data_IF_343051417025
#
_entry.id   IF_343051417025
#
_cell.length_a   1.000
_cell.length_b   1.000
_cell.length_c   1.000
_cell.angle_alpha   90.00
_cell.angle_beta   90.00
_cell.angle_gamma   90.00
#
_symmetry.space_group_name_H-M   'P 1'
#
loop_
_entity.id
_entity.type
_entity.pdbx_description
1 polymer ?
#
# COMPACT_ATOMS: atom_id res chain seq x y z
N UNK A 1 30.12 -37.20 16.46
CA UNK A 1 30.20 -35.37 17.48
C UNK A 1 30.59 -34.46 16.07
N UNK A 2 29.17 -33.65 15.40
CA UNK A 2 29.86 -33.06 14.83
C UNK A 2 29.99 -31.73 14.97
N UNK A 3 30.98 -30.67 15.01
CA UNK A 3 31.50 -29.58 15.23
C UNK A 3 30.44 -28.44 14.74
N UNK A 4 29.53 -28.38 14.13
CA UNK A 4 29.20 -27.48 13.12
C UNK A 4 27.89 -26.70 14.01
N UNK A 5 27.28 -27.11 15.05
CA UNK A 5 25.99 -26.31 15.35
C UNK A 5 26.26 -25.45 16.27
N UNK A 6 27.73 -24.76 16.67
CA UNK A 6 27.84 -23.51 17.15
C UNK A 6 28.00 -22.29 16.84
N UNK A 7 27.41 -22.13 15.33
CA UNK A 7 28.25 -21.37 14.40
C UNK A 7 26.95 -19.71 13.60
N UNK A 8 25.83 -20.01 14.18
CA UNK A 8 24.60 -19.79 13.47
C UNK A 8 23.81 -18.49 14.94
N UNK A 9 24.00 -18.45 15.97
CA UNK A 9 23.54 -18.21 17.17
C UNK A 9 24.54 -16.68 17.22
N UNK A 10 25.44 -16.45 16.60
CA UNK A 10 26.25 -15.12 16.72
C UNK A 10 25.87 -13.67 16.14
N UNK A 11 24.98 -14.32 15.50
CA UNK A 11 24.08 -12.57 15.01
C UNK A 11 22.71 -12.61 15.11
N UNK A 12 21.89 -12.69 15.62
CA UNK A 12 20.73 -12.63 15.93
C UNK A 12 21.05 -12.20 17.57
N UNK A 13 21.97 -12.55 18.10
CA UNK A 13 22.24 -11.77 19.80
C UNK A 13 22.48 -10.43 19.71
N UNK A 14 23.84 -9.82 18.33
CA UNK A 14 24.15 -8.78 18.34
C UNK A 14 22.85 -7.41 17.72
N UNK A 15 21.94 -8.32 17.49
CA UNK A 15 20.96 -7.50 16.91
C UNK A 15 20.18 -7.00 18.10
N UNK A 16 19.80 -8.39 18.90
CA UNK A 16 19.29 -8.23 19.85
C UNK A 16 19.33 -7.06 20.95
N UNK A 17 20.62 -7.64 20.80
CA UNK A 17 21.26 -6.60 22.25
C UNK A 17 21.38 -4.95 21.79
N UNK A 18 21.45 -4.59 20.68
CA UNK A 18 21.67 -3.44 19.68
C UNK A 18 20.15 -2.80 19.94
N UNK A 19 19.04 -3.67 19.70
CA UNK A 19 17.59 -3.25 19.74
C UNK A 19 17.53 -2.87 21.21
N UNK A 20 17.62 -3.73 22.49
CA UNK A 20 17.82 -3.51 23.21
C UNK A 20 17.96 -2.52 24.24
N UNK A 21 19.57 -2.13 23.94
CA UNK A 21 20.06 -0.77 24.38
C UNK A 21 19.14 0.36 23.76
N UNK A 22 19.19 0.34 22.55
CA UNK A 22 18.60 1.67 21.91
C UNK A 22 17.29 2.03 22.65
N UNK A 23 16.22 0.80 23.25
CA UNK A 23 15.33 0.97 23.52
C UNK A 23 15.55 1.55 25.34
N UNK A 24 16.61 1.42 26.22
CA UNK A 24 17.19 1.78 26.80
C UNK A 24 17.34 2.90 27.41
N UNK A 25 18.08 3.04 26.19
CA UNK A 25 18.45 4.68 25.56
C UNK A 25 17.42 5.73 25.91
N UNK A 26 16.36 5.15 25.23
CA UNK A 26 15.08 5.86 25.00
C UNK A 26 14.46 6.38 26.23
N UNK A 27 14.04 4.89 26.66
CA UNK A 27 13.53 5.05 28.34
C UNK A 27 14.32 5.79 29.35
N UNK A 28 15.59 6.07 29.25
CA UNK A 28 16.19 7.16 29.90
C UNK A 28 16.08 8.22 29.65
N UNK A 29 16.03 8.90 28.64
CA UNK A 29 15.86 9.95 27.91
C UNK A 29 14.14 10.44 28.34
N UNK A 30 13.29 9.63 28.00
CA UNK A 30 11.80 9.89 28.74
C UNK A 30 11.74 10.14 30.46
N UNK A 31 12.83 9.48 30.96
CA UNK A 31 13.35 9.48 32.08
C UNK A 31 13.33 10.67 33.02
N UNK A 32 14.44 11.34 32.40
CA UNK A 32 15.14 12.17 32.33
C UNK A 32 14.31 13.63 32.06
N UNK A 33 13.28 13.62 30.83
CA UNK A 33 12.93 14.54 30.33
C UNK A 33 11.27 14.62 31.82
N UNK A 34 10.86 13.03 31.86
CA UNK A 34 9.62 13.52 33.00
C UNK A 34 10.29 14.31 34.28
N UNK A 35 11.31 13.50 34.62
CA UNK A 35 12.11 14.41 35.76
C UNK A 35 12.38 15.63 35.98
N UNK A 36 12.66 15.98 34.92
CA UNK A 36 13.18 17.38 34.63
C UNK A 36 11.44 18.26 35.04
N UNK A 37 10.50 17.93 33.82
CA UNK A 37 9.24 18.55 34.02
C UNK A 37 8.79 18.59 35.53
N UNK A 38 9.11 17.71 36.26
CA UNK A 38 8.29 17.64 37.39
C UNK A 38 9.14 18.37 38.60
N UNK A 39 10.47 18.43 38.31
CA UNK A 39 11.69 19.23 39.28
C UNK A 39 11.32 20.71 39.01
N UNK A 40 10.48 21.30 38.22
CA UNK A 40 9.93 22.99 37.77
C UNK A 40 8.39 22.87 38.42
N UNK A 41 8.23 22.55 39.47
CA UNK A 41 6.69 22.56 40.09
C UNK A 41 7.06 23.97 40.57
N UNK A 42 6.75 25.12 40.95
CA UNK A 42 6.62 26.28 41.22
C UNK A 42 5.01 26.75 41.55
N UNK A 43 4.76 27.68 42.54
CA UNK A 43 3.51 27.40 43.41
C UNK A 43 1.98 27.37 42.93
N UNK A 44 1.37 26.89 43.54
CA UNK A 44 -0.13 26.87 43.05
C UNK A 44 -0.80 28.62 43.18
N UNK A 45 -1.39 28.51 42.60
CA UNK A 45 -2.86 29.26 42.79
C UNK A 45 -4.56 28.73 42.62
N UNK A 46 -4.97 28.71 43.84
CA UNK A 46 -6.16 27.85 44.00
C UNK A 46 -6.76 29.57 43.58
N UNK A 47 -8.10 29.14 42.82
CA UNK A 47 -9.21 30.05 43.27
C UNK A 47 -10.13 29.83 42.66
N UNK A 48 -10.82 28.62 43.14
CA UNK A 48 -13.02 29.48 43.50
C UNK A 48 -13.47 29.84 42.63
N UNK A 49 -14.63 28.70 42.73
CA UNK A 49 -15.57 28.95 42.35
C UNK A 49 -16.35 30.04 42.17
N UNK A 50 -17.52 30.36 41.07
CA UNK A 50 -18.72 31.03 41.56
C UNK A 50 -19.72 31.39 40.62
N UNK A 51 -20.71 30.75 40.34
CA UNK A 51 -22.19 31.31 40.02
C UNK A 51 -22.45 31.72 38.67
N UNK A 52 -23.50 31.15 38.03
CA UNK A 52 -24.39 31.64 37.05
C UNK A 52 -25.57 32.69 37.99
N UNK A 53 -25.64 33.47 37.10
CA UNK A 53 -26.64 33.18 36.48
C UNK A 53 -27.70 33.88 34.95
N UNK A 54 -28.45 33.59 34.38
CA UNK A 54 -29.38 34.57 33.83
C UNK A 54 -29.08 35.14 32.30
N UNK A 55 -29.61 34.52 31.51
CA UNK A 55 -30.97 35.44 30.41
C UNK A 55 -30.43 36.16 29.94
N UNK A 56 -30.41 35.86 28.59
CA UNK A 56 -30.81 36.40 27.43
C UNK A 56 -31.42 35.90 26.46
N UNK A 57 -32.61 35.97 26.09
CA UNK A 57 -33.18 35.53 25.73
C UNK A 57 -33.27 35.95 24.03
N UNK A 58 -32.54 35.22 22.95
CA UNK A 58 -32.63 35.94 21.67
C UNK A 58 -34.23 35.56 20.97
N UNK A 59 -34.36 36.61 20.43
CA UNK A 59 -35.07 37.03 19.51
C UNK A 59 -35.31 35.66 18.16
N UNK A 60 -36.31 35.91 17.61
CA UNK A 60 -36.08 34.86 16.44
C UNK A 60 -35.59 35.62 15.42
N UNK A 61 -34.44 35.19 14.21
CA UNK A 61 -34.17 35.14 13.20
C UNK A 61 -35.01 35.79 12.44
N UNK A 62 -34.67 37.43 11.76
CA UNK A 62 -35.62 37.50 10.36
C UNK A 62 -35.48 37.09 8.90
N UNK A 63 -34.81 35.90 8.81
CA UNK A 63 -34.76 35.33 7.62
C UNK A 63 -35.67 33.83 7.16
N UNK A 64 -36.87 33.61 7.58
CA UNK A 64 -38.29 33.09 7.53
C UNK A 64 -39.04 33.99 7.30
N UNK A 65 -38.92 35.63 7.06
CA UNK A 65 -40.18 36.45 6.23
C UNK A 65 -39.84 36.18 5.42
N UNK A 66 -38.99 35.95 4.23
CA UNK A 66 -39.24 35.92 2.33
C UNK A 66 -39.41 35.02 1.38
N UNK A 67 -40.57 34.64 1.87
CA UNK A 67 -41.18 33.57 0.70
C UNK A 67 -42.10 34.24 -0.44
N UNK A 68 -41.54 34.24 -1.59
CA UNK A 68 -42.56 34.62 -2.05
C UNK A 68 -43.72 34.19 -3.14
N UNK A 69 -45.09 34.95 -2.32
CA UNK A 69 -46.14 33.93 -3.10
C UNK A 69 -46.03 33.57 -4.45
N UNK A 70 -46.12 32.47 -4.81
CA UNK A 70 -46.44 32.23 -6.57
C UNK A 70 -47.88 32.69 -6.95
N UNK A 71 -48.71 33.40 -7.28
CA UNK A 71 -49.62 34.16 -7.62
C UNK A 71 -49.83 33.03 -9.19
N UNK A 72 -50.36 32.04 -8.72
CA UNK A 72 -51.00 31.41 -10.10
C UNK A 72 -51.98 32.07 -10.62
N UNK A 73 -51.34 32.38 -12.11
CA UNK A 73 -52.17 33.08 -12.83
C UNK A 73 -52.80 31.90 -13.95
N UNK A 74 -54.15 32.13 -14.37
CA UNK A 74 -54.74 30.72 -14.86
C UNK A 74 -54.25 30.53 -16.49
N UNK A 75 -53.79 29.93 -16.70
CA UNK A 75 -53.24 30.07 -18.23
C UNK A 75 -54.42 29.37 -19.32
N UNK A 76 -54.72 29.89 -20.47
CA UNK A 76 -55.24 29.53 -21.44
C UNK A 76 -55.05 28.06 -21.93
N UNK A 77 -56.50 27.53 -21.79
CA UNK A 77 -56.21 26.07 -22.26
C UNK A 77 -56.10 25.78 -24.44
N UNK A 78 -54.72 25.67 -24.70
CA UNK A 78 -54.60 25.32 -25.33
C UNK A 78 -54.69 23.60 -26.43
N UNK A 79 -55.26 23.57 -27.34
CA UNK A 79 -55.91 22.18 -27.74
C UNK A 79 -54.83 21.23 -27.86
N UNK A 80 -54.80 20.09 -27.78
CA UNK A 80 -53.58 19.36 -28.19
C UNK A 80 -53.45 18.84 -29.30
N UNK A 81 -52.41 19.22 -30.01
CA UNK A 81 -51.92 18.63 -31.44
C UNK A 81 -51.44 17.75 -31.00
N UNK A 82 -51.59 16.47 -31.95
CA UNK A 82 -50.90 15.28 -31.73
C UNK A 82 -49.27 15.21 -31.55
N UNK A 83 -48.77 14.91 -29.86
CA UNK A 83 -47.51 14.84 -29.96
C UNK A 83 -47.25 13.07 -30.93
N UNK A 84 -46.00 13.45 -31.60
CA UNK A 84 -45.69 12.07 -31.96
C UNK A 84 -44.57 11.70 -30.80
N UNK A 85 -45.56 10.51 -30.01
CA UNK A 85 -44.27 9.66 -29.04
C UNK A 85 -43.21 9.74 -29.45
N UNK A 86 -42.24 10.25 -28.85
CA UNK A 86 -40.93 9.83 -28.47
C UNK A 86 -40.54 8.63 -28.12
N UNK A 87 -40.41 7.45 -28.49
CA UNK A 87 -40.02 5.97 -28.00
C UNK A 87 -38.98 6.45 -27.09
N UNK A 88 -39.08 6.08 -25.91
CA UNK A 88 -37.98 6.70 -24.99
C UNK A 88 -36.59 5.72 -25.31
N UNK A 89 -35.51 6.31 -25.66
CA UNK A 89 -34.50 5.38 -25.59
C UNK A 89 -33.45 5.21 -24.50
N UNK A 90 -33.12 4.07 -24.48
CA UNK A 90 -33.23 3.01 -23.24
C UNK A 90 -31.80 3.40 -22.72
N UNK A 91 -32.27 4.35 -21.63
CA UNK A 91 -30.97 4.63 -21.24
C UNK A 91 -29.63 3.60 -20.72
N UNK A 92 -28.43 3.39 -20.92
CA UNK A 92 -27.67 2.67 -20.46
C UNK A 92 -27.55 2.35 -19.04
N UNK A 93 -28.00 1.54 -18.71
CA UNK A 93 -28.30 0.62 -17.16
C UNK A 93 -26.92 0.34 -17.26
N UNK A 94 -26.40 1.23 -16.16
CA UNK A 94 -24.97 0.67 -15.89
C UNK A 94 -24.89 -0.31 -15.03
N UNK A 95 -23.85 -1.08 -15.72
CA UNK A 95 -23.82 -3.03 -15.11
C UNK A 95 -24.50 -3.08 -13.40
N UNK A 96 -24.63 -3.80 -12.92
CA UNK A 96 -25.47 -3.69 -11.12
C UNK A 96 -23.73 -4.52 -11.08
N UNK A 97 -22.70 -3.37 -9.99
CA UNK A 97 -21.55 -4.36 -9.97
C UNK A 97 -22.00 -5.26 -8.68
N UNK A 98 -21.90 -6.85 -8.79
CA UNK A 98 -22.05 -7.82 -7.86
C UNK A 98 -21.15 -7.62 -6.41
N UNK A 99 -21.81 -7.88 -5.66
CA UNK A 99 -20.86 -7.72 -4.12
C UNK A 99 -20.31 -8.85 -4.40
N UNK A 100 -18.56 -8.61 -3.64
CA UNK A 100 -17.62 -9.37 -4.19
C UNK A 100 -18.18 -10.27 -3.08
N UNK A 101 -17.82 -11.75 -2.94
CA UNK A 101 -18.06 -13.07 -2.13
C UNK A 101 -16.43 -13.49 -1.69
N UNK A 102 -16.38 -13.99 -0.26
CA UNK A 102 -15.03 -14.42 0.07
C UNK A 102 -14.87 -15.80 -0.55
N UNK A 103 -13.28 -15.38 -1.34
CA UNK A 103 -12.76 -16.61 -2.23
C UNK A 103 -12.95 -16.21 -3.81
N UNK A 104 -13.42 -15.18 -4.45
CA UNK A 104 -13.51 -14.17 -5.36
C UNK A 104 -12.44 -13.86 -5.90
N UNK A 105 -12.02 -14.02 -6.85
CA UNK A 105 -10.78 -13.01 -7.63
C UNK A 105 -10.34 -11.87 -7.11
N UNK A 106 -9.43 -11.50 -6.41
CA UNK A 106 -8.86 -10.09 -5.84
C UNK A 106 -9.23 -9.00 -7.26
N UNK A 107 -9.85 -7.86 -6.69
CA UNK A 107 -10.08 -6.72 -7.83
C UNK A 107 -8.75 -6.11 -7.42
N UNK A 108 -7.67 -5.75 -8.65
CA UNK A 108 -6.75 -4.81 -8.16
C UNK A 108 -7.30 -3.94 -7.58
N UNK A 109 -8.00 -2.74 -8.02
CA UNK A 109 -8.50 -2.00 -6.61
C UNK A 109 -8.13 -1.98 -5.85
N UNK A 110 -7.82 -3.37 -5.31
CA UNK A 110 -8.56 -3.13 -3.76
C UNK A 110 -6.84 -3.96 -3.20
N UNK A 111 -6.24 -4.17 -4.17
CA UNK A 111 -4.67 -4.73 -3.62
C UNK A 111 -3.51 -3.78 -3.85
N UNK A 112 -2.71 -3.85 -2.87
CA UNK A 112 -1.81 -2.84 -2.79
C UNK A 112 -0.06 -3.60 -2.83
N UNK A 113 0.44 -3.42 -4.11
CA UNK A 113 1.77 -3.83 -4.35
C UNK A 113 3.00 -2.95 -3.63
N UNK A 114 3.77 -3.85 -3.42
CA UNK A 114 4.76 -2.81 -3.08
C UNK A 114 6.44 -3.20 -3.25
N UNK A 115 7.58 -2.62 -3.66
CA UNK A 115 9.00 -3.19 -3.91
C UNK A 115 9.83 -2.83 -3.14
N UNK A 116 10.78 -3.15 -2.40
CA UNK A 116 11.60 -2.97 -1.65
C UNK A 116 13.25 -3.24 -2.08
N UNK A 117 14.19 -2.63 -1.85
CA UNK A 117 15.55 -3.18 -2.20
C UNK A 117 16.11 -3.29 -0.57
N UNK A 118 16.55 -4.73 -0.11
CA UNK A 118 17.33 -4.38 0.94
C UNK A 118 18.98 -3.39 1.35
N UNK A 119 18.67 -2.83 0.24
CA UNK A 119 19.93 -1.92 0.11
C UNK A 119 19.91 -1.54 -1.39
N UNK A 120 20.88 -0.46 -1.41
CA UNK A 120 20.89 0.97 -2.40
C UNK A 120 22.19 0.39 -3.33
N UNK A 121 23.65 0.06 -2.89
CA UNK A 121 24.41 0.00 -3.47
C UNK A 121 25.06 -1.30 -2.77
N UNK A 122 25.44 -2.60 -3.84
CA UNK A 122 26.12 -3.98 -3.80
C UNK A 122 27.38 -4.13 -4.33
N UNK A 123 28.48 -4.51 -3.25
CA UNK A 123 29.92 -4.68 -3.92
C UNK A 123 29.85 -5.88 -4.33
N UNK A 124 31.09 -6.09 -5.45
CA UNK A 124 31.27 -7.33 -6.19
C UNK A 124 30.81 -9.03 -5.69
N UNK A 125 30.70 -9.23 -4.67
CA UNK A 125 30.01 -10.61 -4.31
C UNK A 125 28.90 -10.79 -3.73
N UNK A 126 28.42 -9.80 -3.52
CA UNK A 126 26.90 -8.83 -2.70
C UNK A 126 25.88 -9.61 -3.85
N UNK A 127 24.42 -10.30 -3.41
CA UNK A 127 23.87 -10.13 -4.50
C UNK A 127 22.66 -9.75 -3.80
N UNK A 128 22.34 -8.47 -4.72
CA UNK A 128 20.93 -7.98 -4.72
C UNK A 128 19.78 -8.72 -4.50
N UNK A 129 19.10 -8.04 -2.87
CA UNK A 129 17.43 -8.98 -2.84
C UNK A 129 16.55 -7.89 -2.53
N UNK A 130 15.17 -8.02 -3.03
CA UNK A 130 14.01 -7.18 -3.22
C UNK A 130 12.71 -8.29 -2.12
N UNK A 131 12.95 -6.96 -1.49
CA UNK A 131 10.90 -7.36 -0.80
C UNK A 131 10.22 -7.09 -1.85
N UNK A 132 9.35 -7.86 -2.27
CA UNK A 132 8.36 -7.80 -3.03
C UNK A 132 7.43 -7.89 -1.47
N UNK A 133 6.07 -7.07 -1.87
CA UNK A 133 5.19 -7.22 -0.37
C UNK A 133 3.46 -6.97 -1.66
N UNK A 134 2.94 -7.69 -1.20
CA UNK A 134 1.16 -7.58 -1.49
C UNK A 134 0.38 -7.70 -0.24
N UNK A 135 -0.66 -6.56 -0.39
CA UNK A 135 -1.76 -6.58 0.49
C UNK A 135 -2.90 -6.29 -0.06
N UNK A 136 -4.05 -7.02 0.75
CA UNK A 136 -5.71 -6.51 0.37
C UNK A 136 -6.10 -5.80 1.23
N UNK A 137 -6.56 -5.02 0.50
CA UNK A 137 -7.32 -3.61 1.42
C UNK A 137 -8.40 -3.78 1.26
N UNK A 138 -8.97 -4.44 0.54
CA UNK A 138 -10.79 -4.91 0.12
C UNK A 138 -11.02 -5.21 1.81
N UNK A 139 -12.58 -5.24 1.16
CA UNK A 139 -13.58 -5.88 2.42
C UNK A 139 -13.35 -7.11 2.82
N UNK A 140 -13.40 -8.25 1.84
CA UNK A 140 -13.42 -9.48 2.08
C UNK A 140 -12.28 -9.82 1.53
N UNK A 141 -12.04 -11.50 2.06
CA UNK A 141 -10.84 -12.23 1.49
C UNK A 141 -10.93 -12.89 0.08
N UNK A 142 -10.23 -12.65 -0.93
CA UNK A 142 -9.97 -13.00 -2.34
C UNK A 142 -8.42 -13.85 -2.57
N UNK A 143 -9.01 -14.07 -3.99
CA UNK A 143 -7.50 -15.21 -4.06
C UNK A 143 -7.18 -14.48 -5.19
N UNK A 144 -5.46 -14.90 -5.34
CA UNK A 144 -5.17 -14.61 -6.37
C UNK A 144 -3.80 -14.75 -6.58
N UNK A 145 -3.18 -14.82 -8.33
CA UNK A 145 -2.09 -15.67 -8.84
C UNK A 145 -0.97 -14.79 -8.12
N UNK A 146 0.11 -15.23 -7.31
CA UNK A 146 1.20 -14.82 -6.81
C UNK A 146 2.57 -15.47 -7.84
N UNK A 147 2.23 -16.31 -8.50
CA UNK A 147 3.41 -17.00 -9.40
C UNK A 147 4.42 -15.79 -10.01
N UNK A 148 6.00 -16.88 -10.07
CA UNK A 148 6.91 -15.25 -10.89
C UNK A 148 6.13 -14.79 -11.98
N UNK A 149 5.59 -15.42 -12.77
CA UNK A 149 4.79 -14.70 -14.20
C UNK A 149 4.21 -13.63 -13.52
N UNK A 150 2.83 -13.60 -12.84
CA UNK A 150 1.82 -13.06 -12.26
C UNK A 150 2.17 -12.12 -11.22
N UNK A 151 3.81 -12.23 -10.57
CA UNK A 151 4.52 -11.13 -9.42
C UNK A 151 5.76 -10.89 -10.44
N UNK A 152 5.64 -10.49 -11.70
CA UNK A 152 7.64 -10.79 -12.25
C UNK A 152 7.98 -9.55 -11.83
N UNK A 153 9.65 -9.78 -11.03
CA UNK A 153 10.23 -8.70 -10.93
C UNK A 153 11.10 -8.91 -12.51
N UNK A 154 11.60 -7.06 -12.82
CA UNK A 154 12.45 -7.43 -13.78
C UNK A 154 13.13 -6.18 -13.47
N UNK A 155 14.64 -6.18 -13.38
CA UNK A 155 15.81 -5.41 -13.88
C UNK A 155 16.06 -5.03 -14.81
N UNK A 156 16.28 -4.39 -15.28
CA UNK A 156 17.14 -2.76 -16.43
C UNK A 156 17.91 -2.72 -16.09
N UNK A 157 18.85 -1.87 -17.22
CA UNK A 157 19.90 -0.91 -17.30
C UNK A 157 20.19 0.24 -18.19
N UNK A 158 18.81 1.47 -18.60
CA UNK A 158 18.73 2.23 -19.20
C UNK A 158 17.36 1.00 -20.35
N UNK A 159 17.61 1.16 -21.30
CA UNK A 159 16.43 0.57 -21.97
C UNK A 159 17.16 -1.03 -21.72
N UNK A 160 18.32 -1.46 -21.69
CA UNK A 160 18.29 -2.81 -21.87
C UNK A 160 17.69 -3.86 -20.69
N UNK A 161 17.20 -4.95 -21.18
CA UNK A 161 16.84 -6.10 -19.97
C UNK A 161 17.43 -6.52 -19.38
N UNK A 162 18.07 -6.86 -18.20
CA UNK A 162 18.87 -7.64 -17.57
C UNK A 162 18.78 -8.78 -17.38
N UNK A 163 17.40 -8.63 -16.48
CA UNK A 163 17.28 -9.99 -15.84
C UNK A 163 15.39 -9.94 -15.47
N UNK A 164 14.56 -11.25 -15.35
CA UNK A 164 13.09 -11.29 -15.17
C UNK A 164 13.20 -12.87 -14.09
N UNK A 165 12.36 -12.51 -13.09
CA UNK A 165 12.13 -13.22 -12.87
C UNK A 165 11.04 -14.60 -12.76
N UNK A 166 10.56 -14.31 -14.35
CA UNK A 166 9.66 -14.63 -15.01
C UNK A 166 10.53 -15.71 -16.25
N UNK A 167 11.71 -15.55 -16.02
CA UNK A 167 12.60 -16.36 -17.07
C UNK A 167 12.79 -17.67 -16.74
N UNK A 168 12.94 -18.54 -17.53
CA UNK A 168 13.60 -19.91 -16.94
C UNK A 168 12.64 -20.97 -15.76
N UNK A 169 11.74 -20.30 -15.55
CA UNK A 169 11.35 -20.91 -14.55
C UNK A 169 10.75 -22.29 -15.10
N UNK A 170 11.02 -23.23 -13.84
CA UNK A 170 10.32 -24.28 -14.38
C UNK A 170 9.52 -25.56 -13.50
N UNK A 171 8.92 -26.27 -13.72
CA UNK A 171 7.39 -26.36 -12.56
C UNK A 171 6.59 -25.62 -12.77
N UNK A 172 5.21 -25.21 -11.94
CA UNK A 172 4.21 -24.73 -11.73
C UNK A 172 4.35 -23.05 -11.88
N UNK A 173 3.74 -22.42 -12.73
CA UNK A 173 4.07 -21.02 -13.13
C UNK A 173 2.89 -20.06 -12.10
N UNK A 174 2.00 -20.63 -11.99
CA UNK A 174 0.83 -20.45 -11.43
C UNK A 174 1.07 -20.55 -9.68
N UNK A 175 0.48 -20.10 -8.41
CA UNK A 175 0.71 -20.08 -6.78
C UNK A 175 -0.67 -18.97 -7.06
N UNK A 176 -1.62 -19.26 -6.97
CA UNK A 176 -2.62 -19.30 -6.20
C UNK A 176 -2.69 -19.36 -4.88
N UNK A 177 -3.36 -17.71 -4.22
CA UNK A 177 -3.04 -17.31 -2.79
C UNK A 177 -4.25 -16.72 -2.04
N UNK A 178 -4.42 -17.27 -0.84
CA UNK A 178 -5.80 -16.60 0.02
C UNK A 178 -5.08 -14.96 0.46
N UNK A 179 -5.98 -14.08 0.33
CA UNK A 179 -5.34 -12.93 0.80
C UNK A 179 -6.40 -12.29 2.05
N UNK A 180 -6.21 -12.21 3.22
CA UNK A 180 -6.97 -11.98 3.85
C UNK A 180 -7.16 -10.86 4.01
N UNK A 181 -8.00 -9.71 4.69
CA UNK A 181 -8.10 -8.26 4.52
C UNK A 181 -6.82 -7.98 5.78
N UNK A 182 -5.93 -7.16 5.26
CA UNK A 182 -4.84 -6.46 5.60
C UNK A 182 -3.65 -7.09 5.91
N UNK A 183 -3.53 -8.65 5.85
CA UNK A 183 -2.25 -9.35 5.94
C UNK A 183 -1.63 -9.61 4.82
N UNK A 184 -0.60 -9.16 5.11
CA UNK A 184 0.79 -8.94 3.78
C UNK A 184 1.22 -10.47 3.52
N UNK A 185 0.83 -10.28 2.33
CA UNK A 185 2.02 -11.41 1.40
C UNK A 185 3.09 -11.12 1.40
N UNK A 186 4.42 -11.75 1.53
CA UNK A 186 5.76 -11.20 1.35
C UNK A 186 6.53 -12.11 0.82
N UNK A 187 7.12 -11.67 -0.52
CA UNK A 187 8.31 -12.94 -1.11
C UNK A 187 9.46 -11.82 -1.01
N UNK A 188 10.58 -12.49 -0.84
CA UNK A 188 12.21 -12.11 -0.80
C UNK A 188 12.62 -13.33 -2.26
N UNK A 189 12.96 -12.26 -3.05
CA UNK A 189 13.94 -12.34 -4.48
C UNK A 189 15.45 -11.92 -4.50
N UNK A 190 16.13 -13.11 -4.36
CA UNK A 190 17.71 -12.36 -4.67
C UNK A 190 17.76 -12.65 -6.01
N UNK A 191 18.53 -11.95 -6.65
CA UNK A 191 19.36 -11.49 -8.16
C UNK A 191 20.92 -12.06 -8.11
N UNK A 192 21.24 -13.46 -8.71
CA UNK A 192 22.30 -13.90 -8.62
C UNK A 192 23.36 -12.85 -9.55
N UNK A 193 22.86 -12.00 -10.20
CA UNK A 193 23.68 -10.62 -11.02
C UNK A 193 24.11 -11.29 -12.40
N UNK A 194 23.40 -12.63 -12.59
CA UNK A 194 23.09 -13.44 -14.02
C UNK A 194 21.72 -12.67 -15.01
N UNK A 195 22.58 -12.41 -16.17
CA UNK A 195 21.59 -12.07 -17.01
C UNK A 195 20.78 -13.14 -17.32
N UNK A 196 19.44 -12.85 -17.96
CA UNK A 196 18.51 -13.95 -18.25
C UNK A 196 17.60 -13.55 -19.37
N UNK A 197 17.23 -14.22 -20.74
CA UNK A 197 16.72 -13.92 -21.43
C UNK A 197 15.31 -15.20 -21.60
N UNK A 198 14.71 -15.42 -23.06
CA UNK A 198 14.07 -16.01 -23.25
C UNK A 198 14.61 -17.85 -23.47
N UNK A 199 15.93 -17.70 -23.77
CA UNK A 199 17.20 -19.01 -23.71
C UNK A 199 17.53 -19.57 -22.79
N UNK A 200 16.68 -20.65 -22.13
CA UNK A 200 17.51 -21.25 -21.08
C UNK A 200 18.20 -21.94 -21.14
N UNK A 201 19.03 -22.03 -22.24
CA UNK A 201 20.17 -22.94 -22.09
C UNK A 201 21.46 -22.19 -22.48
N UNK A 202 21.28 -20.95 -22.99
CA UNK A 202 22.34 -20.32 -23.12
C UNK A 202 23.12 -19.84 -22.28
N UNK A 203 24.51 -19.68 -22.20
CA UNK A 203 25.73 -18.91 -21.18
C UNK A 203 25.18 -17.96 -20.46
N UNK A 204 24.76 -17.99 -19.53
CA UNK A 204 24.45 -16.65 -18.79
C UNK A 204 25.68 -15.89 -18.46
N UNK A 205 25.52 -14.65 -18.42
CA UNK A 205 26.49 -13.38 -18.57
C UNK A 205 26.27 -13.06 -17.23
N UNK A 206 27.69 -12.58 -16.54
CA UNK A 206 27.22 -11.86 -15.28
C UNK A 206 27.25 -10.27 -15.52
N UNK A 207 26.37 -9.53 -14.93
CA UNK A 207 25.56 -8.01 -14.81
C UNK A 207 26.98 -7.22 -14.84
N UNK A 208 27.41 -6.19 -15.24
CA UNK A 208 28.48 -5.80 -15.08
C UNK A 208 27.92 -4.15 -13.78
N UNK A 209 29.39 -3.97 -13.25
CA UNK A 209 29.05 -2.51 -12.60
C UNK A 209 28.41 -1.19 -12.83
N UNK A 210 27.27 -1.06 -12.64
CA UNK A 210 26.43 0.06 -13.00
C UNK A 210 25.18 0.56 -12.39
N UNK A 211 24.40 1.31 -12.70
CA UNK A 211 23.06 1.62 -12.33
C UNK A 211 22.10 0.56 -12.63
N UNK A 212 21.18 0.05 -11.81
CA UNK A 212 20.07 -0.61 -11.68
C UNK A 212 18.17 -0.04 -11.68
N UNK A 213 17.90 -0.37 -12.33
CA UNK A 213 16.16 -0.40 -11.96
C UNK A 213 15.87 -2.06 -11.47
N UNK A 214 15.39 -2.36 -10.27
CA UNK A 214 14.28 -3.48 -10.09
C UNK A 214 13.11 -2.73 -10.13
N UNK A 215 11.94 -3.29 -10.93
CA UNK A 215 10.41 -2.95 -11.08
C UNK A 215 9.73 -4.39 -11.27
N UNK A 216 8.77 -3.98 -10.07
CA UNK A 216 7.83 -5.90 -9.92
C UNK A 216 6.75 -4.94 -11.00
N UNK A 217 5.93 -5.92 -11.95
CA UNK A 217 5.21 -5.86 -12.33
C UNK A 217 4.07 -6.96 -12.21
N UNK A 218 2.65 -6.71 -12.52
CA UNK A 218 1.38 -7.62 -12.15
C UNK A 218 0.07 -7.28 -13.28
N UNK A 219 -0.23 -7.53 -13.82
CA UNK A 219 -1.64 -7.75 -14.45
C UNK A 219 -2.20 -6.68 -13.97
N UNK A 220 -2.89 -5.55 -14.40
CA UNK A 220 -3.42 -4.25 -14.18
C UNK A 220 -3.35 -3.61 -12.82
N UNK A 221 -2.60 -3.66 -12.27
CA UNK A 221 -1.70 -3.04 -11.23
C UNK A 221 -0.51 -2.23 -11.52
N UNK A 222 0.02 -0.91 -10.65
CA UNK A 222 0.17 -0.24 -11.06
C UNK A 222 1.95 -0.69 -10.49
N UNK A 223 3.16 -1.03 -11.34
CA UNK A 223 4.53 -1.18 -11.31
C UNK A 223 5.10 0.09 -10.08
N UNK A 224 6.19 -0.98 -9.42
CA UNK A 224 6.87 0.14 -8.45
C UNK A 224 8.04 -0.41 -8.72
N UNK A 225 8.70 0.21 -8.55
CA UNK A 225 10.13 0.61 -9.16
C UNK A 225 11.84 0.92 -7.80
N UNK A 226 12.27 0.43 -7.86
CA UNK A 226 13.37 0.79 -6.75
C UNK A 226 15.20 0.72 -8.08
N UNK A 227 15.71 1.43 -7.36
CA UNK A 227 17.08 1.72 -8.08
C UNK A 227 18.15 1.60 -7.18
N UNK A 228 19.20 1.08 -7.79
CA UNK A 228 20.31 0.51 -7.19
C UNK A 228 21.34 0.11 -8.08
N UNK A 229 22.54 0.19 -7.53
CA UNK A 229 23.93 0.24 -7.56
C UNK A 229 24.44 -1.93 -7.74
N UNK A 230 25.17 -1.65 -8.50
CA UNK A 230 26.28 -2.67 -8.32
C UNK A 230 27.40 -2.13 -8.57
N UNK A 231 28.46 -2.26 -7.62
CA UNK A 231 30.03 -2.37 -7.58
C UNK A 231 31.06 -3.27 -7.74
#
# INVERSE_FOLDING_TARGET
MDPDTFRNDIGVDVYWRRRLAALIAVLVVVAVVAWACSSSGGPQSESSAQTAPSGRSSAPDPLLAALPTITVTPQPTVSPSPQLSATPTPRPVKPAVRPKRPGDACDVADLVLSLQGEGEVYAAAQRPRFILTLVNTGKVMCVTDTGPRALEIRITSGDDRVWSSADCVSGETEDLRRFERGIPFVRVVEWDRQRSGSDCRAKRVTARPGTYVATVRATGMKSRKVVFHLR
#
